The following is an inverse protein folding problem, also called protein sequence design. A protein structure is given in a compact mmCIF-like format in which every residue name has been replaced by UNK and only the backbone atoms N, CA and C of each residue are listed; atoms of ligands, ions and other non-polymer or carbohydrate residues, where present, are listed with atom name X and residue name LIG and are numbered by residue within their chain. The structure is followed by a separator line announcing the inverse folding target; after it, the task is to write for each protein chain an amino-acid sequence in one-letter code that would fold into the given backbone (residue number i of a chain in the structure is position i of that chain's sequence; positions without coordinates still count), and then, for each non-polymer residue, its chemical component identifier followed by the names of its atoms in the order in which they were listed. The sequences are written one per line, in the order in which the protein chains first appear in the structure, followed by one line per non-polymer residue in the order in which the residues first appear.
data_IF_901675546529
#
_entry.id   IF_901675546529
#
_cell.length_a   1.000
_cell.length_b   1.000
_cell.length_c   1.000
_cell.angle_alpha   90.00
_cell.angle_beta   90.00
_cell.angle_gamma   90.00
#
_symmetry.space_group_name_H-M   'P 1'
#
loop_
_entity.id
_entity.type
_entity.pdbx_description
1 polymer ?
#
# COMPACT_ATOMS: atom_id res chain seq x y z
N UNK A 1 -47.22 20.48 -36.95
CA UNK A 1 -47.67 20.44 -35.93
C UNK A 1 -46.64 20.17 -35.33
N UNK A 2 -45.17 21.16 -34.88
CA UNK A 2 -45.33 21.76 -33.91
C UNK A 2 -45.17 20.57 -32.90
N UNK A 3 -43.99 20.56 -31.88
CA UNK A 3 -43.79 20.02 -30.35
C UNK A 3 -43.79 19.73 -29.82
N UNK A 4 -43.31 18.78 -29.32
CA UNK A 4 -42.27 19.43 -27.78
C UNK A 4 -41.65 17.74 -27.71
N UNK A 5 -40.00 18.33 -27.73
CA UNK A 5 -39.04 17.87 -26.94
C UNK A 5 -39.34 17.68 -25.20
N UNK A 6 -39.89 16.78 -25.12
CA UNK A 6 -40.01 16.29 -23.33
C UNK A 6 -38.64 16.55 -22.57
N UNK A 7 -38.08 17.77 -22.31
CA UNK A 7 -36.95 18.28 -21.47
C UNK A 7 -37.51 17.71 -20.28
N UNK A 8 -37.45 16.65 -19.45
CA UNK A 8 -37.73 16.69 -18.38
C UNK A 8 -36.60 17.19 -17.20
N UNK A 9 -36.94 18.55 -17.16
CA UNK A 9 -35.73 19.23 -16.06
C UNK A 9 -35.95 19.00 -14.84
N UNK A 10 -35.88 17.43 -14.44
CA UNK A 10 -35.83 17.46 -12.76
C UNK A 10 -34.25 16.94 -12.59
N UNK A 11 -33.49 17.61 -12.66
CA UNK A 11 -32.45 17.32 -11.67
C UNK A 11 -33.04 17.61 -10.43
N UNK A 12 -33.69 17.27 -9.48
CA UNK A 12 -33.92 17.05 -7.94
C UNK A 12 -31.80 17.46 -7.20
N UNK A 13 -32.27 18.56 -6.92
CA UNK A 13 -30.92 19.01 -5.94
C UNK A 13 -30.96 17.95 -5.05
N UNK A 14 -29.73 17.23 -4.69
CA UNK A 14 -29.75 16.16 -3.77
C UNK A 14 -30.10 17.03 -2.22
N UNK A 15 -30.95 16.32 -1.76
CA UNK A 15 -31.15 16.70 -0.63
C UNK A 15 -29.34 16.66 -0.01
N UNK A 16 -29.46 18.09 0.98
CA UNK A 16 -27.97 17.70 1.97
C UNK A 16 -28.29 17.40 2.70
N UNK A 17 -27.29 16.80 3.61
CA UNK A 17 -27.80 16.51 5.23
C UNK A 17 -27.61 17.78 6.03
N UNK A 18 -28.03 17.77 7.04
CA UNK A 18 -28.22 19.26 7.98
C UNK A 18 -26.89 18.93 8.94
N UNK A 19 -25.88 19.77 8.64
CA UNK A 19 -24.35 19.15 9.57
C UNK A 19 -24.55 20.69 9.87
N UNK A 20 -23.72 21.05 10.91
CA UNK A 20 -24.05 21.84 11.82
C UNK A 20 -22.55 21.69 12.58
N UNK A 21 -21.44 22.61 12.11
CA UNK A 21 -20.28 22.70 12.99
C UNK A 21 -20.27 23.14 14.60
N UNK A 22 -19.50 22.76 15.80
CA UNK A 22 -19.47 23.08 17.06
C UNK A 22 -17.88 23.04 17.37
N UNK A 23 -17.38 23.69 18.32
CA UNK A 23 -16.28 23.46 18.68
C UNK A 23 -17.10 21.83 19.92
N UNK A 24 -15.62 21.45 19.80
CA UNK A 24 -15.16 19.98 20.60
C UNK A 24 -15.47 20.45 22.17
N UNK A 25 -16.48 19.56 22.48
CA UNK A 25 -16.88 19.67 24.21
C UNK A 25 -16.14 18.51 24.65
N UNK A 26 -15.68 17.59 23.99
CA UNK A 26 -15.60 16.33 24.60
C UNK A 26 -13.44 15.73 24.14
N UNK A 27 -12.65 15.65 24.51
CA UNK A 27 -11.03 14.98 24.02
C UNK A 27 -11.35 13.91 23.10
N UNK A 28 -11.31 14.03 21.80
CA UNK A 28 -11.68 12.58 21.01
C UNK A 28 -12.70 12.08 20.22
N UNK A 29 -13.48 13.29 20.97
CA UNK A 29 -14.88 13.05 20.20
C UNK A 29 -14.73 14.26 19.02
N UNK A 30 -15.10 13.61 17.63
CA UNK A 30 -14.95 14.38 16.61
C UNK A 30 -16.39 14.65 15.94
N UNK A 31 -17.44 13.96 16.37
CA UNK A 31 -18.87 14.22 15.88
C UNK A 31 -19.82 13.57 16.47
N UNK A 32 -21.08 13.87 16.74
CA UNK A 32 -22.28 13.28 17.39
C UNK A 32 -22.77 13.31 15.99
N UNK A 33 -24.04 11.98 16.27
CA UNK A 33 -25.14 11.46 15.56
C UNK A 33 -25.99 10.80 16.07
N UNK A 34 -27.01 12.27 16.35
CA UNK A 34 -28.14 11.71 17.16
C UNK A 34 -27.36 12.02 18.89
N UNK A 35 -27.79 10.62 19.50
CA UNK A 35 -27.10 10.25 21.07
C UNK A 35 -25.52 10.17 20.30
N UNK A 36 -25.23 8.71 19.36
CA UNK A 36 -23.80 8.42 19.10
C UNK A 36 -23.15 9.17 18.85
N UNK A 37 -21.85 9.19 20.09
CA UNK A 37 -20.40 10.14 19.68
C UNK A 37 -19.59 8.81 18.85
N UNK A 38 -18.65 10.02 17.76
CA UNK A 38 -17.73 9.21 16.67
C UNK A 38 -16.59 9.86 17.42
N UNK A 39 -15.75 8.61 17.47
CA UNK A 39 -14.38 9.39 17.41
C UNK A 39 -13.86 9.26 16.65
N UNK A 40 -12.37 10.48 16.60
CA UNK A 40 -11.27 10.44 15.03
C UNK A 40 -10.66 8.77 14.99
N UNK A 41 -10.64 8.04 15.19
CA UNK A 41 -10.28 6.30 15.11
C UNK A 41 -11.43 5.70 14.05
N UNK A 42 -12.79 6.29 14.66
CA UNK A 42 -13.71 5.73 13.96
C UNK A 42 -14.10 6.60 12.82
N UNK A 43 -13.88 7.70 12.68
CA UNK A 43 -14.00 8.74 11.60
C UNK A 43 -13.39 8.52 10.29
N UNK A 44 -12.05 8.64 10.65
CA UNK A 44 -10.68 7.69 10.00
C UNK A 44 -11.15 6.39 9.52
N UNK A 45 -10.94 5.42 10.18
CA UNK A 45 -11.62 4.06 9.55
C UNK A 45 -10.54 3.58 9.24
N UNK A 46 -10.90 3.28 7.38
CA UNK A 46 -10.04 2.82 6.32
C UNK A 46 -9.58 3.84 5.80
N UNK A 47 -9.96 4.97 5.76
CA UNK A 47 -9.22 5.96 5.44
C UNK A 47 -8.10 6.46 5.99
N UNK A 48 -7.71 6.25 6.72
CA UNK A 48 -6.37 5.84 7.72
C UNK A 48 -5.00 6.03 6.90
N UNK A 49 -5.18 5.14 5.44
CA UNK A 49 -3.51 5.21 4.35
C UNK A 49 -4.02 6.33 3.54
N UNK A 50 -4.72 6.84 3.08
CA UNK A 50 -5.25 8.02 2.38
C UNK A 50 -4.56 9.10 3.29
N UNK A 51 -5.11 9.69 4.68
CA UNK A 51 -4.60 10.55 5.35
C UNK A 51 -3.51 10.30 5.39
N UNK A 52 -2.86 9.13 5.69
CA UNK A 52 -1.05 9.12 5.67
C UNK A 52 -0.56 9.52 4.64
N UNK A 53 -1.35 9.01 3.33
CA UNK A 53 -0.66 9.53 1.94
C UNK A 53 -0.95 11.41 1.77
N UNK A 54 -1.91 11.86 2.29
CA UNK A 54 -1.82 13.19 2.45
C UNK A 54 -0.97 13.44 3.78
N UNK A 55 -0.75 13.42 4.39
CA UNK A 55 0.54 14.02 5.38
C UNK A 55 1.68 13.72 4.80
N UNK A 56 2.39 13.06 4.60
CA UNK A 56 3.22 12.21 3.38
C UNK A 56 3.54 13.27 2.53
N UNK A 57 2.36 13.78 1.76
CA UNK A 57 2.53 14.53 0.45
C UNK A 57 3.01 15.76 1.04
N UNK A 58 1.80 16.10 2.10
CA UNK A 58 2.47 17.17 2.89
C UNK A 58 4.15 17.18 3.07
N UNK A 59 4.88 16.43 4.00
CA UNK A 59 5.75 16.27 4.86
C UNK A 59 6.99 16.44 3.05
N UNK A 60 6.38 15.70 2.40
CA UNK A 60 7.57 15.55 1.30
C UNK A 60 7.34 17.06 0.67
N UNK A 61 6.23 17.51 0.33
CA UNK A 61 6.06 19.12 -0.42
C UNK A 61 7.23 20.00 0.55
N UNK A 62 7.31 19.81 2.00
CA UNK A 62 7.55 21.23 2.76
C UNK A 62 9.23 20.77 2.66
N UNK A 63 9.51 19.24 2.59
CA UNK A 63 11.13 19.22 2.28
C UNK A 63 11.80 19.88 1.36
N UNK A 64 10.93 19.59 -0.32
CA UNK A 64 11.19 19.85 -1.30
C UNK A 64 11.17 21.56 -0.99
N UNK A 65 10.31 21.91 -0.33
CA UNK A 65 10.80 23.02 0.08
C UNK A 65 11.82 24.18 1.10
N UNK A 66 12.19 23.50 1.90
CA UNK A 66 13.16 22.94 2.29
C UNK A 66 14.90 23.31 1.27
N UNK A 67 15.01 22.26 0.93
CA UNK A 67 16.06 21.93 -0.36
C UNK A 67 16.24 23.05 -0.85
N UNK A 68 15.16 23.82 -1.74
CA UNK A 68 15.38 25.07 -2.25
C UNK A 68 15.48 26.14 -1.34
N UNK A 69 15.51 26.12 -0.39
CA UNK A 69 15.91 27.38 1.00
C UNK A 69 17.11 26.84 1.15
N UNK A 70 17.47 25.44 1.20
CA UNK A 70 19.19 25.05 1.69
C UNK A 70 19.58 26.24 0.64
N UNK A 71 19.39 26.02 -0.74
CA UNK A 71 20.24 26.23 -2.00
C UNK A 71 20.26 27.27 -2.07
N UNK A 72 19.49 28.05 -1.61
CA UNK A 72 19.39 29.85 -1.96
C UNK A 72 19.75 30.49 -0.64
N UNK A 73 19.82 29.57 0.35
CA UNK A 73 20.84 30.21 2.04
C UNK A 73 22.29 29.90 2.09
N UNK A 74 22.30 28.63 1.73
CA UNK A 74 23.96 28.14 1.52
C UNK A 74 24.42 28.19 0.73
N UNK A 75 24.33 27.82 -0.74
CA UNK A 75 24.75 27.61 -2.04
C UNK A 75 25.08 29.83 -2.68
N UNK A 76 24.06 30.25 -2.05
CA UNK A 76 24.09 31.51 -1.79
C UNK A 76 24.82 32.15 -0.88
N UNK A 77 25.14 32.15 0.15
CA UNK A 77 26.17 32.75 1.06
C UNK A 77 27.72 32.09 0.74
N UNK A 78 27.60 31.50 0.02
CA UNK A 78 29.23 30.45 -0.45
C UNK A 78 29.03 31.63 -1.91
N UNK A 79 28.41 31.86 -3.06
CA UNK A 79 28.12 33.10 -4.16
C UNK A 79 28.60 34.09 -3.59
N UNK A 80 27.80 34.77 -2.43
CA UNK A 80 27.97 36.27 -2.10
C UNK A 80 29.76 36.55 -1.64
N UNK A 81 30.24 35.18 -1.17
CA UNK A 81 31.81 35.19 -0.62
C UNK A 81 32.33 35.01 -2.04
N UNK A 82 31.89 34.66 -3.00
CA UNK A 82 32.94 34.67 -4.16
C UNK A 82 32.50 35.98 -5.44
N UNK A 83 31.67 36.74 -4.98
CA UNK A 83 31.07 38.18 -5.57
C UNK A 83 30.56 37.51 -7.02
N UNK A 84 29.64 36.39 -6.61
CA UNK A 84 29.07 36.28 -8.04
C UNK A 84 27.13 36.06 -7.80
N UNK A 85 26.03 36.14 -8.55
CA UNK A 85 25.00 35.64 -8.63
C UNK A 85 25.23 34.00 -8.49
N UNK A 86 23.81 33.51 -7.44
CA UNK A 86 24.21 31.93 -6.95
C UNK A 86 23.87 31.24 -8.30
N UNK A 87 22.84 31.90 -9.07
CA UNK A 87 22.77 30.65 -10.44
C UNK A 87 24.00 30.96 -11.25
N UNK A 88 24.92 32.06 -11.48
CA UNK A 88 25.91 31.78 -12.18
C UNK A 88 27.13 31.39 -11.20
N UNK A 89 27.52 30.87 -9.75
CA UNK A 89 27.80 30.57 -9.19
C UNK A 89 27.51 28.73 -9.21
N UNK A 90 26.00 28.56 -9.38
CA UNK A 90 25.93 27.08 -9.30
C UNK A 90 26.67 26.59 -11.19
N UNK A 91 26.61 27.33 -12.27
CA UNK A 91 27.00 27.01 -13.27
C UNK A 91 28.18 26.73 -13.20
N UNK A 92 28.60 27.63 -12.90
CA UNK A 92 30.66 27.83 -13.03
C UNK A 92 30.95 27.15 -12.28
N UNK A 93 30.79 27.14 -10.78
CA UNK A 93 31.77 26.80 -9.79
C UNK A 93 31.53 25.25 -9.15
N UNK A 94 30.28 25.09 -9.19
CA UNK A 94 29.49 23.63 -8.88
C UNK A 94 29.20 22.63 -10.40
N UNK A 95 28.43 23.09 -11.05
CA UNK A 95 27.97 22.23 -12.02
C UNK A 95 29.22 22.27 -13.58
N UNK A 96 29.99 23.42 -13.72
CA UNK A 96 30.34 23.47 -14.90
C UNK A 96 29.98 23.03 -16.11
N UNK A 97 30.91 22.39 -16.80
CA UNK A 97 30.57 22.10 -18.17
C UNK A 97 29.65 20.66 -18.37
N UNK A 98 28.55 20.63 -18.35
CA UNK A 98 27.54 19.34 -18.58
C UNK A 98 27.60 18.39 -20.24
N UNK A 99 27.79 17.52 -19.80
CA UNK A 99 27.94 16.67 -21.75
C UNK A 99 26.93 15.77 -21.20
N UNK A 100 25.93 14.83 -22.36
CA UNK A 100 25.56 13.49 -21.93
C UNK A 100 26.22 12.42 -22.76
N UNK A 101 26.84 11.24 -22.15
CA UNK A 101 27.58 10.79 -23.28
C UNK A 101 26.62 10.04 -24.07
N UNK A 102 26.64 9.47 -25.60
CA UNK A 102 25.94 8.75 -25.90
C UNK A 102 25.52 7.10 -25.12
N UNK A 103 26.96 6.61 -24.19
CA UNK A 103 26.21 5.82 -23.49
C UNK A 103 25.14 6.04 -22.56
N UNK A 104 25.14 6.91 -22.03
CA UNK A 104 23.80 7.44 -20.87
C UNK A 104 22.69 7.70 -21.54
N UNK A 105 22.65 8.50 -22.50
CA UNK A 105 21.64 8.64 -23.50
C UNK A 105 20.98 6.54 -23.98
N UNK A 106 21.49 6.24 -24.26
CA UNK A 106 21.20 4.62 -24.94
C UNK A 106 21.01 3.69 -23.76
N UNK A 107 21.15 3.77 -22.73
CA UNK A 107 21.18 3.23 -20.98
C UNK A 107 19.92 3.85 -20.44
N UNK A 108 19.35 5.41 -20.79
CA UNK A 108 18.15 5.85 -20.41
C UNK A 108 17.02 5.47 -21.24
N UNK A 109 17.26 5.33 -22.40
CA UNK A 109 16.49 4.67 -23.60
C UNK A 109 16.11 3.42 -23.53
N UNK A 110 17.52 2.16 -23.39
CA UNK A 110 16.87 1.06 -22.60
C UNK A 110 15.95 0.87 -21.54
N UNK A 111 16.75 1.51 -20.74
CA UNK A 111 15.77 1.79 -19.04
C UNK A 111 14.35 1.70 -19.39
N UNK A 112 14.00 2.92 -20.02
CA UNK A 112 12.82 3.41 -20.47
C UNK A 112 12.04 2.89 -21.04
N UNK A 113 12.26 1.49 -22.02
CA UNK A 113 12.14 1.29 -22.75
C UNK A 113 11.31 1.42 -24.68
N UNK A 114 12.36 3.23 -24.83
CA UNK A 114 11.96 3.95 -25.77
C UNK A 114 11.99 3.17 -27.00
N UNK A 115 10.79 3.01 -28.12
CA UNK A 115 11.09 2.83 -28.82
C UNK A 115 11.86 3.27 -30.29
N UNK A 116 13.21 2.23 -30.57
CA UNK A 116 13.77 3.45 -31.57
C UNK A 116 13.69 3.98 -32.99
N UNK A 117 12.25 3.57 -32.91
CA UNK A 117 11.63 3.86 -34.41
C UNK A 117 11.02 5.46 -33.98
N UNK A 118 10.13 5.53 -32.84
CA UNK A 118 9.85 6.80 -32.62
C UNK A 118 10.93 8.00 -31.99
N UNK A 119 12.09 7.50 -31.99
CA UNK A 119 13.39 8.25 -31.70
C UNK A 119 14.26 8.73 -33.44
N UNK A 120 13.83 8.11 -34.29
CA UNK A 120 13.93 8.27 -35.39
C UNK A 120 13.13 8.84 -36.37
N UNK A 121 11.69 9.07 -36.12
CA UNK A 121 10.95 9.78 -36.48
C UNK A 121 10.46 10.80 -35.66
N UNK A 122 11.31 11.46 -34.53
CA UNK A 122 10.58 12.23 -33.46
C UNK A 122 12.29 12.80 -32.99
N UNK A 123 13.24 13.54 -34.02
CA UNK A 123 14.66 13.71 -33.56
C UNK A 123 14.53 14.91 -32.40
N UNK A 124 13.53 15.51 -32.12
CA UNK A 124 13.52 16.59 -30.65
C UNK A 124 13.06 15.28 -29.53
N UNK A 125 13.19 13.95 -29.46
CA UNK A 125 12.95 13.36 -28.10
C UNK A 125 14.83 13.28 -27.92
N UNK A 126 15.55 13.16 -28.92
CA UNK A 126 16.53 12.89 -28.74
C UNK A 126 17.31 14.52 -27.91
N UNK A 127 17.10 15.46 -28.06
CA UNK A 127 17.51 16.91 -27.41
C UNK A 127 16.63 16.90 -26.01
N UNK A 128 15.17 16.70 -26.02
CA UNK A 128 14.59 16.85 -24.61
C UNK A 128 14.90 14.94 -23.82
N UNK A 129 15.45 14.32 -24.18
CA UNK A 129 16.39 13.43 -23.44
C UNK A 129 17.35 13.79 -22.62
N UNK A 130 18.33 14.33 -23.81
CA UNK A 130 19.42 15.02 -23.20
C UNK A 130 19.50 16.06 -22.63
N UNK A 131 18.95 16.94 -22.78
CA UNK A 131 18.18 17.95 -21.76
C UNK A 131 17.82 17.74 -20.04
N UNK A 132 17.16 16.49 -20.27
CA UNK A 132 16.74 15.68 -19.12
C UNK A 132 16.95 15.38 -18.30
N UNK A 133 18.37 14.51 -18.74
CA UNK A 133 19.74 13.72 -18.59
C UNK A 133 20.53 14.80 -18.10
N UNK A 134 20.82 16.05 -18.78
CA UNK A 134 21.54 17.44 -18.33
C UNK A 134 20.87 17.80 -17.09
N UNK A 135 19.86 18.03 -16.94
CA UNK A 135 18.88 18.86 -15.89
C UNK A 135 19.02 17.52 -14.24
N UNK A 136 19.25 16.37 -14.51
CA UNK A 136 19.25 15.28 -14.14
C UNK A 136 20.73 15.58 -13.01
N UNK A 137 22.26 15.36 -14.16
CA UNK A 137 23.43 15.43 -13.90
C UNK A 137 23.56 16.98 -12.95
N UNK A 138 22.82 17.92 -12.98
CA UNK A 138 22.67 18.99 -11.99
C UNK A 138 22.48 19.25 -11.27
N UNK A 139 21.34 18.20 -11.29
CA UNK A 139 20.77 18.35 -9.58
C UNK A 139 21.11 17.43 -8.45
N UNK A 140 21.85 16.35 -9.48
CA UNK A 140 22.84 15.71 -8.44
C UNK A 140 24.39 16.15 -8.01
N UNK A 141 24.81 17.21 -9.06
CA UNK A 141 25.60 17.97 -8.51
C UNK A 141 25.71 18.82 -7.65
N UNK A 142 24.75 19.64 -7.40
CA UNK A 142 24.13 20.68 -6.81
C UNK A 142 23.97 19.82 -5.32
N UNK A 143 23.17 18.69 -5.07
CA UNK A 143 22.86 18.21 -4.38
C UNK A 143 23.94 17.35 -3.70
N UNK A 144 24.75 17.11 -4.40
CA UNK A 144 26.52 16.69 -3.47
C UNK A 144 27.01 18.06 -2.84
N UNK A 145 27.01 18.93 -3.31
CA UNK A 145 27.62 19.97 -3.03
C UNK A 145 26.94 20.58 -1.41
N UNK A 146 25.62 20.51 -1.52
CA UNK A 146 24.64 21.05 -0.68
C UNK A 146 25.28 19.97 0.46
N UNK A 147 25.16 18.59 0.12
CA UNK A 147 25.69 17.78 0.95
C UNK A 147 26.55 17.94 1.65
N UNK A 148 27.73 18.61 1.18
CA UNK A 148 28.79 18.64 1.74
C UNK A 148 28.76 20.04 2.89
N UNK A 149 27.93 21.31 2.40
CA UNK A 149 28.29 22.10 3.22
C UNK A 149 27.55 21.89 4.52
N UNK A 150 26.14 20.75 4.31
CA UNK A 150 25.93 20.51 5.36
C UNK A 150 26.35 19.52 6.35
N UNK A 151 27.33 18.81 6.00
CA UNK A 151 28.00 18.23 6.95
C UNK A 151 28.95 19.29 8.17
N UNK A 152 28.93 20.59 8.04
CA UNK A 152 29.52 21.53 8.43
C UNK A 152 28.56 22.63 9.33
N UNK A 153 27.42 22.54 8.54
CA UNK A 153 26.22 23.55 8.81
C UNK A 153 24.98 22.22 9.06
N UNK A 154 24.68 21.68 10.10
CA UNK A 154 23.53 21.25 10.24
C UNK A 154 22.26 21.67 10.13
N UNK A 155 21.06 20.80 9.15
CA UNK A 155 19.87 21.68 9.13
C UNK A 155 18.95 20.36 10.54
N UNK A 156 18.80 21.32 10.97
CA UNK A 156 17.29 20.74 11.99
C UNK A 156 16.25 21.29 11.44
N UNK A 157 14.51 20.09 11.26
CA UNK A 157 13.77 20.00 11.15
C UNK A 157 12.93 19.51 12.07
N UNK A 158 12.07 20.71 12.24
CA UNK A 158 11.01 20.88 13.21
C UNK A 158 9.21 20.43 12.68
N UNK A 159 9.40 20.14 11.52
CA UNK A 159 8.36 19.13 11.11
C UNK A 159 8.39 18.25 11.43
N UNK A 160 7.12 17.36 11.56
CA UNK A 160 7.33 15.84 12.04
C UNK A 160 6.98 15.08 10.88
N UNK A 161 8.14 13.71 10.43
CA UNK A 161 7.82 12.56 9.32
C UNK A 161 6.62 12.39 9.88
N UNK A 162 5.54 11.80 8.84
CA UNK A 162 4.26 11.59 9.03
C UNK A 162 4.92 9.99 9.53
N UNK A 163 4.25 9.59 10.54
CA UNK A 163 4.00 7.52 10.54
C UNK A 163 3.13 6.91 10.84
N UNK A 164 3.01 6.08 9.80
CA UNK A 164 1.49 5.20 9.52
C UNK A 164 1.70 4.75 11.05
N UNK A 165 0.62 4.86 12.04
CA UNK A 165 0.44 4.33 13.39
C UNK A 165 0.19 2.82 12.83
N UNK A 166 0.51 2.24 13.75
CA UNK A 166 0.86 0.62 13.84
C UNK A 166 0.58 0.17 15.18
N UNK A 167 -1.05 -1.00 14.41
CA UNK A 167 -1.24 -2.01 15.47
C UNK A 167 -0.76 -3.45 15.72
N UNK A 168 -0.79 -3.46 17.20
CA UNK A 168 -0.07 -5.01 17.30
C UNK A 168 -1.16 -5.96 16.80
N UNK A 169 -0.69 -6.97 16.00
CA UNK A 169 -1.50 -7.95 15.28
C UNK A 169 -1.26 -9.21 16.04
N UNK A 170 -2.18 -9.67 16.87
CA UNK A 170 -1.88 -11.27 17.24
C UNK A 170 -2.39 -12.29 16.53
N UNK A 171 -1.19 -12.85 15.91
CA UNK A 171 -1.17 -14.04 15.24
C UNK A 171 -1.62 -15.13 15.52
N UNK A 172 -1.84 -15.56 16.43
CA UNK A 172 -2.70 -16.85 17.26
C UNK A 172 -2.00 -17.93 16.60
N UNK A 173 -3.15 -19.01 16.01
CA UNK A 173 -2.31 -20.02 15.13
C UNK A 173 -3.02 -20.00 13.70
N UNK A 174 -2.82 -18.80 13.53
CA UNK A 174 -3.29 -18.79 11.97
C UNK A 174 -2.49 -19.27 11.35
N UNK A 175 -3.35 -19.92 10.53
CA UNK A 175 -1.88 -19.86 8.47
C UNK A 175 -1.30 -18.61 8.36
N UNK A 176 0.07 -19.40 8.21
CA UNK A 176 1.14 -18.65 8.13
C UNK A 176 1.99 -19.58 7.08
N UNK A 177 2.57 -18.23 5.58
CA UNK A 177 3.44 -18.72 4.40
C UNK A 177 4.88 -18.08 4.96
N UNK A 178 6.06 -18.89 4.79
CA UNK A 178 7.17 -17.99 5.18
C UNK A 178 8.02 -18.66 6.51
N UNK A 179 8.92 -17.68 6.90
CA UNK A 179 9.53 -17.71 8.10
C UNK A 179 9.15 -17.19 9.07
N UNK A 180 9.02 -17.76 10.88
CA UNK A 180 7.90 -17.34 11.66
C UNK A 180 8.41 -16.04 11.98
N UNK A 181 10.09 -16.22 12.38
CA UNK A 181 10.92 -15.04 12.70
C UNK A 181 11.63 -14.25 11.82
N UNK A 182 10.71 -14.33 10.54
CA UNK A 182 10.69 -13.24 9.10
C UNK A 182 10.82 -11.57 9.97
N UNK A 183 11.42 -10.57 9.55
CA UNK A 183 11.67 -9.43 9.65
C UNK A 183 10.82 -8.51 9.89
N UNK A 184 9.57 -8.82 8.46
CA UNK A 184 8.28 -8.28 7.87
C UNK A 184 7.38 -9.53 7.91
N UNK A 185 6.52 -9.23 9.15
CA UNK A 185 4.99 -10.05 9.10
C UNK A 185 4.04 -9.22 8.49
N UNK A 186 3.25 -9.73 7.40
CA UNK A 186 2.46 -9.12 6.62
C UNK A 186 1.31 -10.37 6.90
N UNK A 187 0.00 -9.53 7.31
CA UNK A 187 -1.08 -10.33 8.32
C UNK A 187 -2.39 -10.17 7.24
N UNK A 188 -3.02 -10.83 6.58
CA UNK A 188 -4.16 -10.10 5.51
C UNK A 188 -5.20 -10.63 6.04
N UNK A 189 -6.54 -10.00 6.39
CA UNK A 189 -7.64 -10.26 6.79
C UNK A 189 -8.30 -10.93 5.08
N UNK A 190 -9.01 -11.76 4.65
CA UNK A 190 -9.23 -12.13 3.38
C UNK A 190 -10.69 -12.72 3.35
N UNK A 191 -11.37 -12.57 2.02
CA UNK A 191 -12.80 -13.74 1.72
C UNK A 191 -12.99 -14.45 1.33
N UNK A 192 -12.78 -15.99 1.34
CA UNK A 192 -12.71 -16.69 -0.24
C UNK A 192 -13.23 -16.73 -2.09
N UNK A 193 -14.55 -16.20 -1.17
CA UNK A 193 -15.64 -15.38 -2.11
C UNK A 193 -15.30 -14.04 -3.12
N UNK A 194 -14.67 -13.49 -1.97
CA UNK A 194 -13.80 -11.56 -2.63
C UNK A 194 -13.11 -11.82 -3.73
N UNK A 195 -13.80 -11.17 -5.02
CA UNK A 195 -12.72 -10.89 -6.48
C UNK A 195 -11.70 -9.93 -5.73
N UNK A 196 -11.30 -9.17 -4.99
CA UNK A 196 -10.48 -7.83 -4.83
C UNK A 196 -9.29 -9.25 -3.84
N UNK A 197 -10.04 -9.88 -2.83
CA UNK A 197 -9.41 -11.18 -2.01
C UNK A 197 -8.11 -11.82 -3.19
N UNK A 198 -8.43 -12.49 -4.20
CA UNK A 198 -8.13 -13.14 -5.52
C UNK A 198 -6.81 -12.72 -6.00
N UNK A 199 -7.16 -11.03 -6.24
CA UNK A 199 -6.32 -10.86 -6.54
C UNK A 199 -4.66 -10.38 -5.85
N UNK A 200 -5.79 -9.87 -4.04
CA UNK A 200 -4.63 -9.88 -3.03
C UNK A 200 -3.82 -10.71 -2.79
N UNK A 201 -4.35 -12.22 -2.83
CA UNK A 201 -3.22 -13.46 -2.88
C UNK A 201 -2.56 -13.34 -3.84
N UNK A 202 -2.84 -13.26 -5.06
CA UNK A 202 -1.65 -13.44 -6.24
C UNK A 202 -0.62 -12.16 -5.89
N UNK A 203 -0.80 -10.95 -5.76
CA UNK A 203 0.20 -10.17 -5.07
C UNK A 203 1.12 -10.27 -4.34
N UNK A 204 0.54 -11.05 -2.77
CA UNK A 204 1.02 -11.68 -1.82
C UNK A 204 1.94 -12.93 -2.13
N UNK A 205 1.86 -13.76 -2.82
CA UNK A 205 2.36 -14.82 -3.71
C UNK A 205 3.53 -14.06 -4.28
N UNK A 206 3.33 -13.26 -5.32
CA UNK A 206 5.05 -12.67 -5.84
C UNK A 206 5.68 -11.59 -4.83
N UNK A 207 4.88 -11.41 -3.49
CA UNK A 207 5.92 -10.56 -2.73
C UNK A 207 6.95 -11.62 -1.78
N UNK A 208 6.28 -12.87 -1.46
CA UNK A 208 6.61 -13.75 -0.78
C UNK A 208 7.56 -14.21 -1.50
N UNK A 209 7.63 -14.83 -3.02
CA UNK A 209 8.81 -14.86 -3.90
C UNK A 209 9.87 -13.97 -4.13
N UNK A 210 9.44 -12.94 -4.16
CA UNK A 210 10.40 -11.45 -3.91
C UNK A 210 11.42 -11.32 -2.57
N UNK A 211 10.99 -11.47 -1.52
CA UNK A 211 11.84 -11.61 -0.59
C UNK A 211 11.68 -12.46 0.46
N UNK A 212 11.16 -13.63 0.16
CA UNK A 212 11.85 -15.24 0.78
C UNK A 212 11.69 -15.00 2.25
N UNK A 213 12.84 -15.32 2.67
CA UNK A 213 12.93 -15.25 4.03
C UNK A 213 13.02 -14.10 4.76
N UNK A 214 13.25 -13.41 4.12
CA UNK A 214 12.41 -11.98 4.71
C UNK A 214 11.08 -11.69 5.74
N UNK A 215 9.93 -12.19 4.70
CA UNK A 215 9.14 -12.00 5.18
C UNK A 215 8.08 -13.10 5.37
N UNK A 216 7.02 -13.03 6.20
CA UNK A 216 6.19 -14.30 5.91
C UNK A 216 4.41 -13.41 6.06
N UNK A 217 3.75 -14.36 5.44
CA UNK A 217 2.11 -13.71 5.66
C UNK A 217 1.43 -14.83 6.44
N UNK A 218 0.83 -14.07 7.12
CA UNK A 218 -0.06 -14.73 8.11
C UNK A 218 -1.81 -14.60 7.56
N UNK A 219 -2.40 -15.56 7.21
CA UNK A 219 -3.62 -15.10 6.52
C UNK A 219 -5.12 -15.44 7.97
N UNK A 220 -6.18 -14.44 7.65
CA UNK A 220 -7.06 -14.19 9.06
C UNK A 220 -8.55 -14.39 8.01
N UNK A 221 -9.10 -15.22 8.48
CA UNK A 221 -10.64 -15.23 8.02
C UNK A 221 -11.54 -14.01 8.10
N UNK A 222 -11.78 -13.40 7.13
CA UNK A 222 -13.04 -12.41 7.48
C UNK A 222 -13.99 -12.10 6.17
N UNK A 223 -14.99 -13.23 6.45
CA UNK A 223 -16.07 -13.45 5.41
C UNK A 223 -17.18 -12.34 5.60
N UNK A 224 -17.40 -11.94 4.49
CA UNK A 224 -18.30 -10.94 4.05
C UNK A 224 -19.91 -11.07 4.24
N UNK A 225 -20.54 -10.56 4.95
CA UNK A 225 -22.07 -10.92 5.65
C UNK A 225 -22.46 -11.06 3.69
N UNK A 226 -22.29 -10.60 2.80
CA UNK A 226 -23.50 -10.70 1.53
C UNK A 226 -22.40 -11.98 1.14
N UNK A 227 -21.45 -12.64 1.13
CA UNK A 227 -20.90 -13.96 0.50
C UNK A 227 -21.20 -14.75 1.07
N UNK A 228 -22.40 -15.71 0.98
CA UNK A 228 -22.98 -16.96 1.33
C UNK A 228 -22.21 -17.83 1.55
N UNK A 229 -21.08 -18.25 0.32
CA UNK A 229 -20.32 -19.59 0.80
C UNK A 229 -18.51 -18.88 1.16
N UNK A 230 -18.41 -17.67 1.46
CA UNK A 230 -17.23 -17.21 2.45
C UNK A 230 -16.85 -18.17 3.48
N UNK A 231 -18.26 -18.07 4.83
CA UNK A 231 -17.79 -18.98 5.89
C UNK A 231 -17.73 -20.07 5.78
N UNK A 232 -18.64 -20.74 4.70
CA UNK A 232 -18.21 -22.54 4.77
C UNK A 232 -16.60 -22.96 4.27
N UNK A 233 -16.19 -21.77 3.37
CA UNK A 233 -14.80 -21.71 2.53
C UNK A 233 -13.62 -21.37 3.58
N UNK A 234 -13.91 -20.56 5.02
CA UNK A 234 -13.34 -20.09 5.68
C UNK A 234 -12.67 -21.10 6.57
N UNK A 235 -14.51 -21.77 7.38
CA UNK A 235 -14.16 -23.40 7.94
C UNK A 235 -13.53 -24.35 6.99
N UNK A 236 -13.43 -24.58 5.88
CA UNK A 236 -13.01 -25.63 5.40
C UNK A 236 -10.97 -25.41 5.43
N UNK A 237 -10.92 -24.51 5.45
CA UNK A 237 -9.70 -23.55 5.20
C UNK A 237 -8.70 -24.23 6.46
N UNK A 238 -9.82 -23.99 7.83
CA UNK A 238 -9.24 -24.56 9.22
C UNK A 238 -9.37 -26.12 9.35
N UNK A 239 -10.30 -26.20 8.52
CA UNK A 239 -10.17 -27.97 8.97
C UNK A 239 -9.22 -28.30 8.06
N UNK A 240 -9.02 -28.04 6.79
CA UNK A 240 -7.91 -28.35 6.22
C UNK A 240 -6.56 -28.22 7.32
N UNK A 241 -6.11 -27.03 7.30
CA UNK A 241 -4.83 -26.70 8.76
C UNK A 241 -4.90 -27.71 9.98
N UNK A 242 -6.24 -27.75 10.47
CA UNK A 242 -6.03 -28.77 11.75
C UNK A 242 -5.70 -30.39 11.32
N UNK A 243 -5.97 -30.97 10.27
CA UNK A 243 -6.21 -32.00 9.61
C UNK A 243 -4.92 -32.06 9.22
N UNK A 244 -4.32 -31.06 8.85
CA UNK A 244 -2.83 -31.13 7.92
C UNK A 244 -1.97 -30.40 8.61
N UNK A 245 -1.92 -28.99 8.00
CA UNK A 245 -0.98 -28.09 8.78
C UNK A 245 -0.52 -26.73 7.84
N UNK A 246 0.22 -25.92 7.61
CA UNK A 246 0.16 -24.66 6.95
C UNK A 246 0.15 -24.71 5.69
N UNK A 247 1.10 -25.42 5.12
CA UNK A 247 1.16 -25.88 3.69
C UNK A 247 0.36 -26.88 3.07
N UNK A 248 -0.75 -27.42 4.03
CA UNK A 248 -1.96 -27.85 3.00
C UNK A 248 -2.92 -26.97 3.36
N UNK A 249 -2.81 -25.87 4.31
CA UNK A 249 -4.40 -24.65 4.42
C UNK A 249 -3.77 -23.96 2.40
N UNK A 250 -2.33 -23.51 2.59
CA UNK A 250 -2.05 -22.65 1.38
C UNK A 250 -2.38 -23.69 -0.01
N UNK A 251 -2.16 -24.71 -0.37
CA UNK A 251 -2.83 -25.69 -1.09
C UNK A 251 -4.40 -25.39 -1.38
N UNK A 252 -4.86 -25.65 -0.19
CA UNK A 252 -6.54 -25.07 -0.51
C UNK A 252 -6.79 -23.94 -0.55
N UNK A 253 -6.34 -22.49 0.14
CA UNK A 253 -6.22 -21.57 -0.25
C UNK A 253 -6.25 -21.14 -1.50
N UNK A 254 -5.57 -21.87 -2.52
CA UNK A 254 -4.45 -21.26 -3.89
C UNK A 254 -6.28 -21.62 -4.32
N UNK A 255 -6.48 -23.28 -4.35
CA UNK A 255 -7.47 -23.88 -4.93
C UNK A 255 -9.14 -23.08 -4.81
N UNK A 256 -9.17 -22.56 -3.60
CA UNK A 256 -10.41 -21.87 -3.61
C UNK A 256 -10.22 -20.49 -4.24
N UNK A 257 -8.94 -19.50 -3.86
CA UNK A 257 -8.96 -18.72 -4.52
C UNK A 257 -9.30 -18.58 -6.33
N UNK A 258 -8.79 -19.50 -6.88
CA UNK A 258 -8.89 -20.02 -8.35
C UNK A 258 -10.60 -20.65 -8.24
N UNK A 259 -11.36 -20.58 -8.04
CA UNK A 259 -12.40 -21.41 -8.18
C UNK A 259 -13.82 -20.63 -7.35
N UNK A 260 -13.41 -19.61 -7.48
CA UNK A 260 -14.58 -18.67 -6.46
C UNK A 260 -15.66 -18.81 -6.53
N UNK A 261 -15.97 -19.52 -7.97
CA UNK A 261 -17.60 -19.58 -8.28
C UNK A 261 -18.11 -20.81 -7.52
N UNK A 262 -17.24 -21.44 -7.28
CA UNK A 262 -17.33 -23.13 -7.13
C UNK A 262 -16.95 -23.52 -5.75
N UNK A 263 -17.66 -22.65 -3.99
CA UNK A 263 -17.07 -22.93 -2.91
C UNK A 263 -18.43 -23.49 -2.27
N UNK A 264 -19.01 -24.23 -2.82
CA UNK A 264 -20.25 -25.16 -2.14
C UNK A 264 -19.65 -26.39 -1.37
N UNK A 265 -20.19 -26.92 -0.70
CA UNK A 265 -19.55 -28.09 0.57
C UNK A 265 -19.01 -29.25 -0.69
N UNK A 266 -19.32 -29.90 -1.45
CA UNK A 266 -18.64 -30.91 -2.24
C UNK A 266 -17.19 -30.49 -2.91
N UNK A 267 -17.64 -28.95 -2.94
CA UNK A 267 -15.99 -28.31 -3.93
C UNK A 267 -14.99 -28.46 -3.30
N UNK A 268 -15.61 -27.33 -1.91
CA UNK A 268 -14.73 -27.21 -0.65
C UNK A 268 -13.94 -28.86 -0.61
N UNK A 269 -14.74 -29.55 -0.16
CA UNK A 269 -14.34 -31.07 -0.10
C UNK A 269 -13.45 -31.81 -0.72
N UNK A 270 -13.35 -31.63 -2.15
CA UNK A 270 -12.26 -31.95 -3.04
C UNK A 270 -11.17 -31.22 -3.31
N UNK A 271 -11.77 -29.72 -2.77
CA UNK A 271 -10.14 -28.67 -2.32
C UNK A 271 -9.09 -29.48 -1.45
N UNK A 272 -10.03 -29.83 -0.38
CA UNK A 272 -9.22 -30.60 0.74
C UNK A 272 -8.54 -31.53 0.40
N UNK A 273 -9.47 -32.48 -0.64
CA UNK A 273 -8.58 -33.80 -1.14
C UNK A 273 -7.19 -33.37 -1.98
N UNK A 274 -7.52 -32.37 -2.80
CA UNK A 274 -6.43 -31.97 -3.47
C UNK A 274 -5.19 -31.29 -3.06
N UNK A 275 -5.35 -30.20 -1.88
CA UNK A 275 -4.43 -29.89 -0.46
C UNK A 275 -3.79 -31.14 0.06
N UNK A 276 -3.96 -32.39 0.14
CA UNK A 276 -3.75 -33.61 0.70
C UNK A 276 -4.10 -33.91 1.70
N UNK A 277 -5.34 -33.66 2.25
CA UNK A 277 -5.95 -34.25 3.58
C UNK A 277 -7.49 -35.17 3.01
N UNK A 278 -8.03 -36.40 3.80
CA UNK A 278 -9.25 -37.06 3.64
C UNK A 278 -10.03 -36.63 3.69
N UNK A 279 -11.23 -36.96 2.35
CA UNK A 279 -12.16 -36.55 2.35
C UNK A 279 -12.88 -36.58 2.90
N UNK A 280 -13.40 -37.60 3.72
CA UNK A 280 -14.21 -37.72 4.70
C UNK A 280 -13.99 -37.36 5.89
N UNK A 281 -12.72 -37.18 6.23
CA UNK A 281 -12.46 -35.83 7.51
C UNK A 281 -12.60 -34.38 7.35
N UNK A 282 -12.21 -34.45 5.92
CA UNK A 282 -12.68 -32.81 5.78
C UNK A 282 -14.26 -32.46 5.56
N UNK A 283 -15.04 -33.65 5.39
CA UNK A 283 -16.07 -33.50 5.11
C UNK A 283 -17.41 -33.16 6.55
N UNK A 284 -16.50 -34.43 7.90
CA UNK A 284 -16.78 -34.45 9.37
C UNK A 284 -16.86 -33.53 9.88
N UNK A 285 -15.32 -32.22 9.29
CA UNK A 285 -14.93 -31.35 10.22
C UNK A 285 -15.72 -30.36 9.51
N UNK A 286 -16.03 -29.72 8.19
CA UNK A 286 -17.26 -29.10 7.93
C UNK A 286 -18.56 -28.79 8.30
N UNK A 287 -18.86 -30.33 8.38
CA UNK A 287 -20.77 -30.38 8.82
C UNK A 287 -20.91 -30.75 10.40
N UNK A 288 -19.83 -30.64 11.02
CA UNK A 288 -19.52 -30.28 12.88
C UNK A 288 -19.67 -28.66 12.96
N UNK A 289 -19.05 -28.33 11.95
CA UNK A 289 -18.80 -26.06 12.40
C UNK A 289 -18.03 -26.08 13.47
N UNK A 290 -16.99 -26.71 13.67
CA UNK A 290 -16.07 -26.42 14.65
C UNK A 290 -15.11 -25.35 14.51
N UNK A 291 -15.32 -25.20 13.61
CA UNK A 291 -13.76 -23.66 13.02
C UNK A 291 -15.07 -22.66 13.27
N UNK A 292 -16.25 -22.40 12.71
CA UNK A 292 -17.07 -21.49 13.05
C UNK A 292 -16.50 -20.37 13.65
N UNK A 293 -16.57 -20.97 14.89
CA UNK A 293 -16.06 -20.07 16.29
C UNK A 293 -14.78 -19.39 16.09
N UNK A 294 -13.78 -19.90 15.03
CA UNK A 294 -12.72 -19.18 15.15
C UNK A 294 -12.44 -18.03 13.95
N UNK A 295 -13.42 -19.10 12.88
CA UNK A 295 -14.14 -17.51 11.74
C UNK A 295 -14.19 -16.61 12.52
N UNK A 296 -15.85 -16.33 13.24
CA UNK A 296 -16.39 -15.43 13.94
C UNK A 296 -15.15 -14.70 14.68
N UNK A 297 -14.20 -15.74 15.54
CA UNK A 297 -13.03 -14.30 15.95
C UNK A 297 -12.00 -14.06 15.79
N UNK A 298 -11.79 -14.16 14.72
CA UNK A 298 -11.11 -13.61 13.34
C UNK A 298 -11.47 -12.03 12.90
N UNK A 299 -13.26 -12.31 12.25
CA UNK A 299 -13.90 -10.86 12.04
C UNK A 299 -14.45 -9.90 12.88
N UNK A 300 -14.34 -10.87 14.33
CA UNK A 300 -14.79 -9.56 15.48
C UNK A 300 -13.47 -9.11 15.98
N UNK A 301 -11.86 -9.91 15.83
CA UNK A 301 -10.83 -9.56 16.02
C UNK A 301 -10.46 -8.24 14.40
N UNK A 302 -10.88 -8.88 13.49
CA UNK A 302 -10.40 -7.69 12.13
C UNK A 302 -11.32 -6.70 12.88
N UNK A 303 -12.49 -6.60 13.19
CA UNK A 303 -13.13 -5.04 13.41
C UNK A 303 -12.88 -4.26 14.57
N UNK A 304 -12.15 -5.27 15.23
CA UNK A 304 -11.71 -4.22 16.91
C UNK A 304 -10.29 -3.70 16.21
N UNK A 305 -9.48 -4.07 15.08
CA UNK A 305 -8.09 -3.81 14.09
C UNK A 305 -8.15 -2.69 13.54
N UNK A 306 -10.10 -2.51 13.40
CA UNK A 306 -10.16 -1.37 12.08
C UNK A 306 -10.40 -1.84 10.76
N UNK A 307 -10.03 -2.96 10.44
CA UNK A 307 -10.70 -3.82 9.04
C UNK A 307 -12.15 -3.52 9.06
N UNK A 308 -12.79 -3.38 7.74
CA UNK A 308 -14.07 -2.89 7.34
C UNK A 308 -14.70 -3.60 6.27
N UNK A 309 -13.37 -3.74 4.83
CA UNK A 309 -13.57 -4.41 4.07
C UNK A 309 -12.07 -5.54 3.67
N UNK A 310 -11.77 -6.10 2.22
CA UNK A 310 -11.74 -7.20 2.24
C UNK A 310 -10.59 -6.86 0.69
N UNK A 311 -9.87 -7.25 0.60
CA UNK A 311 -8.29 -7.63 1.49
C UNK A 311 -8.44 -6.30 2.22
N UNK A 312 -7.65 -6.97 3.62
CA UNK A 312 -7.34 -5.51 4.15
C UNK A 312 -5.72 -5.95 5.33
N UNK A 313 -4.48 -5.83 4.63
CA UNK A 313 -3.59 -6.54 5.15
C UNK A 313 -2.71 -5.25 6.38
N UNK A 314 -1.98 -5.59 7.26
CA UNK A 314 -1.11 -4.69 8.15
C UNK A 314 0.80 -5.49 7.87
N UNK A 315 1.30 -4.35 7.44
CA UNK A 315 2.41 -4.71 7.35
C UNK A 315 3.37 -4.10 8.61
N UNK A 316 3.91 -5.06 9.14
CA UNK A 316 4.35 -5.02 10.60
C UNK A 316 3.37 -4.10 11.70
N UNK A 317 2.20 -4.20 10.92
CA UNK A 317 0.70 -3.98 11.93
C UNK A 317 0.73 -2.66 11.32
N UNK A 318 1.46 -1.95 10.17
CA UNK A 318 0.66 -0.49 9.59
C UNK A 318 -0.20 -1.28 8.40
N UNK A 319 -1.18 -0.79 8.59
CA UNK A 319 -2.33 -0.90 7.82
C UNK A 319 -2.66 -0.66 5.79
N UNK A 320 -3.18 -1.57 5.39
CA UNK A 320 -2.99 -1.16 3.93
C UNK A 320 -4.33 -1.83 3.54
N UNK A 321 -5.23 -1.23 2.83
CA UNK A 321 -6.30 -1.40 2.32
C UNK A 321 -6.55 -1.77 1.03
N UNK A 322 -7.56 -2.61 1.09
CA UNK A 322 -7.60 -2.93 -0.29
C UNK A 322 -6.32 -3.87 -1.48
N UNK A 323 -6.74 -4.19 -2.54
CA UNK A 323 -5.64 -5.16 -2.90
C UNK A 323 -5.14 -4.66 -4.09
N UNK A 324 -3.71 -3.85 -3.39
CA UNK A 324 -2.60 -2.80 -3.90
C UNK A 324 -1.45 -3.62 -5.05
N UNK A 325 -1.02 -2.89 -5.83
CA UNK A 325 0.29 -3.15 -6.56
C UNK A 325 1.19 -3.30 -5.97
N UNK A 326 2.50 -4.81 -6.23
CA UNK A 326 3.14 -5.13 -5.71
C UNK A 326 4.24 -4.21 -5.15
N UNK A 327 4.23 -2.95 -6.05
CA UNK A 327 5.40 -2.20 -5.69
C UNK A 327 5.08 -1.27 -4.59
N UNK A 328 3.85 -1.16 -4.14
CA UNK A 328 3.48 -0.40 -2.52
C UNK A 328 3.63 -1.15 -1.40
N UNK A 329 3.50 -2.25 -1.50
CA UNK A 329 3.79 -3.58 -0.59
C UNK A 329 5.49 -3.76 -0.67
N UNK A 330 6.07 -3.24 -1.82
CA UNK A 330 7.61 -3.15 -1.86
C UNK A 330 8.10 -2.05 -1.06
N UNK A 331 8.01 -1.09 -1.19
CA UNK A 331 7.92 0.41 -0.94
C UNK A 331 8.22 0.34 0.91
N UNK A 332 7.07 -0.49 1.27
CA UNK A 332 7.05 -0.84 2.60
C UNK A 332 7.50 -1.58 3.45
N UNK A 333 7.69 -2.71 2.75
CA UNK A 333 8.43 -3.70 3.27
C UNK A 333 10.40 -3.61 2.85
N UNK A 334 10.61 -2.20 2.15
CA UNK A 334 12.08 -2.11 2.12
C UNK A 334 12.22 -1.46 3.26
N UNK A 335 11.36 -0.06 3.46
CA UNK A 335 11.09 0.71 4.43
C UNK A 335 11.69 0.10 6.05
N UNK A 336 10.87 -1.32 6.50
CA UNK A 336 10.87 -2.24 7.10
C UNK A 336 12.47 -2.80 7.16
N UNK A 337 12.68 -3.21 6.22
CA UNK A 337 13.66 -3.99 6.26
C UNK A 337 15.04 -3.25 6.05
N UNK A 338 14.75 -1.90 6.20
CA UNK A 338 15.77 -0.61 6.30
C UNK A 338 16.02 -0.64 7.90
N UNK A 339 14.76 0.11 8.70
CA UNK A 339 14.41 0.73 9.95
C UNK A 339 15.13 -0.35 10.88
N UNK A 340 15.59 -1.71 10.40
CA UNK A 340 15.69 -3.23 11.23
C UNK A 340 17.17 -3.04 11.20
N UNK A 341 18.09 -2.46 10.47
CA UNK A 341 19.57 -2.46 10.06
C UNK A 341 19.84 -1.49 11.82
#
# INVERSE_FOLDING_TARGET
MVFFAGCTDSQAKPAKPNIVTKDGTKPGIVAKIGEVEVTEDELIGEARSDIYELHKREYDLKMDRLNKLMEDKLIGAEAKKANLPTEKFISEKIVGKLTVSDSEFKAFVKEKKIPEDQLKEHPEYKQRITGYLENQKRQEKVQKYLADLTKKTPIEVYFKKPTMERVQIELGDSPMLGKKDAKVTIVEFSDFQCPYCSRGAETMHAVVKKYGSKVNLVFKNYPLPFHERALPAAEMGLCVKKLGNDDKFWKFHDLAFKNQDKLDADSLVKYAKEAGVNDAKAKECLEKGENKAAVTKDTEYGNKVGVRSTPTFFVNGQMVAGALPIEQFSDMIDEELEAKK
#
